data_IF_624767162913
#
_entry.id   IF_624767162913
#
_cell.length_a   1.000
_cell.length_b   1.000
_cell.length_c   1.000
_cell.angle_alpha   90.00
_cell.angle_beta   90.00
_cell.angle_gamma   90.00
#
_symmetry.space_group_name_H-M   'P 1'
#
loop_
_entity.id
_entity.type
_entity.pdbx_description
1 polymer ?
#
# COMPACT_ATOMS: atom_id res chain seq x y z
N UNK A 1 10.80 45.33 37.74
CA UNK A 1 9.75 44.54 37.78
C UNK A 1 9.57 43.41 36.56
N UNK A 2 10.66 44.29 35.71
CA UNK A 2 10.25 43.78 33.93
C UNK A 2 11.54 42.38 33.72
N UNK A 3 12.49 42.08 34.45
CA UNK A 3 13.11 41.06 33.94
C UNK A 3 12.71 39.23 34.66
N UNK A 4 11.62 39.45 35.47
CA UNK A 4 11.31 38.18 35.55
C UNK A 4 9.83 37.79 34.54
N UNK A 5 9.14 38.54 34.25
CA UNK A 5 8.22 38.30 33.03
C UNK A 5 8.96 38.10 31.52
N UNK A 6 10.32 39.01 31.31
CA UNK A 6 11.03 38.67 30.10
C UNK A 6 11.45 36.86 29.80
N UNK A 7 11.81 36.32 31.14
CA UNK A 7 12.18 35.33 31.38
C UNK A 7 11.15 34.33 31.03
N UNK A 8 10.22 34.29 31.69
CA UNK A 8 8.94 33.28 31.77
C UNK A 8 8.23 33.03 30.19
N UNK A 9 8.20 34.14 29.64
CA UNK A 9 7.77 34.20 28.32
C UNK A 9 8.77 33.38 27.09
N UNK A 10 9.97 33.59 27.62
CA UNK A 10 11.12 33.37 26.91
C UNK A 10 11.24 31.63 26.96
N UNK A 11 10.77 31.11 28.32
CA UNK A 11 11.07 29.66 28.74
C UNK A 11 9.40 29.48 28.18
N UNK A 12 8.63 29.55 28.17
CA UNK A 12 7.10 29.28 27.91
C UNK A 12 7.27 29.23 25.59
N UNK A 13 7.80 30.13 25.39
CA UNK A 13 8.28 29.62 23.83
C UNK A 13 8.94 28.79 23.54
N UNK A 14 9.60 28.62 24.31
CA UNK A 14 10.42 27.27 23.64
C UNK A 14 10.11 26.12 23.80
N UNK A 15 9.22 25.76 25.12
CA UNK A 15 8.24 25.00 25.50
C UNK A 15 7.19 24.59 24.23
N UNK A 16 6.22 25.77 24.23
CA UNK A 16 5.70 25.90 22.65
C UNK A 16 6.26 25.61 21.44
N UNK A 17 7.63 26.16 21.23
CA UNK A 17 8.57 25.36 19.81
C UNK A 17 9.04 24.08 19.98
N UNK A 18 9.38 23.73 20.98
CA UNK A 18 9.67 21.81 21.47
C UNK A 18 8.62 21.20 21.29
N UNK A 19 7.08 21.65 21.49
CA UNK A 19 5.94 20.78 22.04
C UNK A 19 5.46 20.71 20.06
N UNK A 20 5.26 21.62 19.24
CA UNK A 20 5.25 22.16 17.98
C UNK A 20 6.16 20.64 17.11
N UNK A 21 7.62 21.27 17.60
CA UNK A 21 7.97 20.57 16.57
C UNK A 21 8.07 19.04 16.58
N UNK A 22 7.89 18.28 18.11
CA UNK A 22 7.76 16.97 18.29
C UNK A 22 6.48 16.74 17.65
N UNK A 23 5.31 17.17 17.61
CA UNK A 23 3.98 17.03 16.48
C UNK A 23 4.16 16.83 15.16
N UNK A 24 5.60 18.01 14.70
CA UNK A 24 5.90 17.76 13.39
C UNK A 24 6.27 16.58 12.71
N UNK A 25 7.03 16.04 13.49
CA UNK A 25 7.86 14.97 13.21
C UNK A 25 6.76 13.62 13.76
N UNK A 26 6.17 13.77 13.97
CA UNK A 26 5.18 12.54 14.91
C UNK A 26 4.50 12.68 13.72
N UNK A 27 3.39 13.41 12.69
CA UNK A 27 2.72 13.71 11.99
C UNK A 27 3.29 13.31 10.41
N UNK A 28 4.90 13.55 10.31
CA UNK A 28 5.48 12.71 9.55
C UNK A 28 5.58 11.58 8.95
N UNK A 29 5.80 10.84 10.57
CA UNK A 29 6.01 10.04 10.76
C UNK A 29 4.74 9.22 10.44
N UNK A 30 3.73 9.61 11.19
CA UNK A 30 2.67 8.95 10.99
C UNK A 30 2.14 9.27 9.41
N UNK A 31 1.86 10.05 8.88
CA UNK A 31 1.75 10.29 7.13
C UNK A 31 2.53 9.16 6.48
N UNK A 32 3.77 8.92 6.54
CA UNK A 32 4.43 8.12 6.12
C UNK A 32 4.51 6.51 6.24
N UNK A 33 3.64 6.45 7.32
CA UNK A 33 3.32 4.92 8.15
C UNK A 33 2.08 4.53 7.37
N UNK A 34 1.54 6.00 6.58
CA UNK A 34 -0.09 5.54 6.42
C UNK A 34 0.30 5.39 4.97
N UNK A 35 1.26 6.25 4.10
CA UNK A 35 1.26 6.24 2.53
C UNK A 35 1.91 4.82 2.15
N UNK A 36 2.66 3.86 3.55
CA UNK A 36 3.20 2.91 3.35
C UNK A 36 2.25 1.36 3.06
N UNK A 37 1.11 2.24 4.10
CA UNK A 37 0.01 0.82 4.01
C UNK A 37 -1.19 1.15 2.84
N UNK A 38 -1.41 2.42 2.64
CA UNK A 38 -2.14 2.77 1.32
C UNK A 38 -1.57 1.70 -0.09
N UNK A 39 -0.39 2.24 0.12
CA UNK A 39 0.53 1.73 -0.98
C UNK A 39 0.57 -0.26 -1.38
N UNK A 40 0.34 -0.59 -0.14
CA UNK A 40 0.58 -1.85 0.35
C UNK A 40 -1.28 -2.27 -0.37
N UNK A 41 -2.13 -1.67 0.14
CA UNK A 41 -3.42 -2.10 -0.02
C UNK A 41 -3.98 -1.47 -1.61
N UNK A 42 -3.16 -0.68 -2.34
CA UNK A 42 -3.49 -0.32 -3.63
C UNK A 42 -2.95 -1.90 -4.10
N UNK A 43 -1.69 -2.35 -3.84
CA UNK A 43 -0.75 -3.16 -4.62
C UNK A 43 -1.68 -4.55 -4.62
N UNK A 44 -2.62 -4.84 -3.12
CA UNK A 44 -3.41 -6.33 -2.97
C UNK A 44 -4.79 -5.99 -3.46
N UNK A 45 -5.38 -4.57 -3.84
CA UNK A 45 -6.62 -4.40 -4.95
C UNK A 45 -6.23 -4.92 -6.25
N UNK A 46 -5.00 -4.75 -6.87
CA UNK A 46 -4.82 -4.91 -7.96
C UNK A 46 -4.26 -6.22 -8.52
N UNK A 47 -3.94 -6.92 -7.68
CA UNK A 47 -3.86 -8.50 -7.25
C UNK A 47 -4.89 -8.60 -7.31
N UNK A 48 -6.16 -8.09 -6.71
CA UNK A 48 -7.25 -9.19 -6.64
C UNK A 48 -8.12 -9.07 -7.87
N UNK A 49 -8.06 -7.71 -8.10
CA UNK A 49 -8.85 -7.01 -9.58
C UNK A 49 -8.43 -8.06 -10.90
N UNK A 50 -6.79 -8.38 -11.09
CA UNK A 50 -6.28 -9.11 -12.10
C UNK A 50 -7.03 -10.65 -11.42
N UNK A 51 -6.83 -11.09 -10.67
CA UNK A 51 -7.41 -12.60 -9.86
C UNK A 51 -8.66 -12.78 -10.67
N UNK A 52 -9.84 -11.42 -10.22
CA UNK A 52 -10.62 -11.41 -11.17
C UNK A 52 -11.06 -11.62 -12.74
N UNK A 53 -10.42 -10.61 -13.34
CA UNK A 53 -10.21 -10.91 -14.74
C UNK A 53 -9.94 -12.06 -15.12
N UNK A 54 -8.39 -12.75 -14.97
CA UNK A 54 -7.90 -14.03 -15.61
C UNK A 54 -8.96 -15.19 -14.88
N UNK A 55 -9.88 -15.38 -13.96
CA UNK A 55 -10.82 -16.24 -13.33
C UNK A 55 -11.71 -16.08 -14.79
N UNK A 56 -12.75 -15.00 -15.03
CA UNK A 56 -13.28 -14.82 -15.82
C UNK A 56 -12.87 -15.42 -17.41
N UNK A 57 -11.74 -14.81 -17.90
CA UNK A 57 -11.12 -15.11 -18.97
C UNK A 57 -10.65 -16.57 -19.09
N UNK A 58 -10.67 -17.09 -18.18
CA UNK A 58 -10.31 -18.70 -18.04
C UNK A 58 -11.72 -19.38 -18.77
N UNK A 59 -12.35 -19.21 -17.86
CA UNK A 59 -13.81 -19.54 -18.07
C UNK A 59 -14.62 -19.03 -19.36
N UNK A 60 -14.27 -18.16 -20.05
CA UNK A 60 -14.72 -17.76 -21.06
C UNK A 60 -13.87 -18.65 -22.02
N UNK A 61 -12.43 -18.49 -22.55
CA UNK A 61 -11.40 -19.02 -23.08
C UNK A 61 -10.55 -20.09 -23.02
N UNK A 62 -10.87 -20.69 -22.24
CA UNK A 62 -9.87 -21.30 -21.74
C UNK A 62 -8.36 -21.00 -21.68
N UNK A 63 -7.87 -19.95 -21.47
CA UNK A 63 -6.37 -19.55 -21.81
C UNK A 63 -5.83 -19.51 -20.75
N UNK A 64 -4.68 -20.35 -20.56
CA UNK A 64 -3.91 -20.03 -19.49
C UNK A 64 -2.65 -19.36 -19.62
N UNK A 65 -2.23 -18.69 -20.38
CA UNK A 65 -1.71 -17.56 -20.47
C UNK A 65 -2.28 -16.02 -20.95
N UNK A 66 -2.20 -15.07 -20.30
CA UNK A 66 -2.83 -13.88 -20.18
C UNK A 66 -1.86 -12.76 -19.94
N UNK A 67 -1.67 -11.89 -20.63
CA UNK A 67 -1.27 -10.53 -20.23
C UNK A 67 -2.16 -9.52 -20.21
N UNK A 68 -2.07 -9.06 -18.68
CA UNK A 68 -3.39 -8.08 -18.74
C UNK A 68 -2.10 -6.71 -18.20
N UNK A 69 -2.55 -5.57 -18.76
CA UNK A 69 -1.44 -4.23 -19.10
C UNK A 69 -0.28 -4.97 -19.06
N UNK A 70 0.39 -4.74 -18.01
CA UNK A 70 2.22 -4.85 -18.06
C UNK A 70 2.68 -5.85 -16.57
N UNK A 71 1.50 -6.83 -16.94
CA UNK A 71 1.28 -7.86 -15.76
C UNK A 71 1.80 -9.33 -16.53
N UNK A 72 2.57 -10.23 -16.63
CA UNK A 72 2.70 -11.90 -17.19
C UNK A 72 1.75 -12.50 -15.80
N UNK A 73 0.51 -13.16 -16.69
CA UNK A 73 -0.51 -13.73 -15.28
C UNK A 73 -0.04 -15.62 -16.73
N UNK A 74 1.06 -16.31 -15.22
CA UNK A 74 0.30 -17.67 -16.14
C UNK A 74 -0.28 -18.92 -15.14
N UNK A 75 -1.06 -18.99 -15.75
CA UNK A 75 -2.04 -20.43 -14.90
C UNK A 75 -1.50 -21.98 -14.81
N UNK A 76 -1.02 -22.24 -13.34
CA UNK A 76 -0.52 -23.34 -13.23
C UNK A 76 -1.59 -24.41 -12.78
N UNK A 77 -2.21 -25.06 -13.29
CA UNK A 77 -2.93 -25.89 -12.84
C UNK A 77 -4.45 -25.16 -12.25
N UNK A 78 -4.38 -24.97 -10.74
CA UNK A 78 -5.16 -24.84 -10.43
C UNK A 78 -5.14 -22.84 -9.38
N UNK A 79 -3.75 -22.79 -9.83
CA UNK A 79 -2.78 -21.69 -9.42
C UNK A 79 -3.05 -20.63 -10.12
N UNK A 80 -2.86 -19.19 -9.94
CA UNK A 80 -2.94 -17.94 -10.86
C UNK A 80 -1.31 -17.24 -9.94
N UNK A 81 -0.22 -17.36 -11.10
CA UNK A 81 0.93 -17.08 -10.69
C UNK A 81 1.13 -15.90 -11.65
N UNK A 82 0.62 -14.49 -10.70
CA UNK A 82 1.12 -13.24 -11.49
C UNK A 82 2.39 -12.27 -11.08
N UNK A 83 2.94 -12.43 -11.94
CA UNK A 83 4.23 -11.53 -12.24
C UNK A 83 3.98 -9.90 -12.35
N UNK A 84 4.19 -9.10 -11.00
CA UNK A 84 4.15 -7.90 -11.08
C UNK A 84 5.69 -7.22 -10.89
N UNK A 85 6.73 -6.93 -12.11
CA UNK A 85 7.69 -6.72 -11.26
C UNK A 85 9.12 -7.88 -11.01
N UNK A 86 9.52 -7.35 -9.94
CA UNK A 86 10.65 -8.31 -8.62
C UNK A 86 9.66 -9.19 -8.42
N UNK A 87 8.49 -9.10 -8.55
CA UNK A 87 7.61 -9.96 -7.36
C UNK A 87 6.58 -11.10 -7.94
N UNK A 88 6.42 -12.21 -7.84
CA UNK A 88 5.45 -13.19 -8.27
C UNK A 88 4.64 -13.10 -7.17
N UNK A 89 2.91 -13.32 -6.98
CA UNK A 89 1.50 -13.13 -6.40
C UNK A 89 0.99 -14.35 -6.68
N UNK A 90 1.05 -15.08 -5.91
CA UNK A 90 0.50 -16.87 -6.36
C UNK A 90 -0.81 -16.78 -5.50
N UNK A 91 -2.26 -17.11 -6.31
CA UNK A 91 -3.20 -16.50 -6.01
C UNK A 91 -4.20 -17.83 -6.85
N UNK A 92 -5.37 -18.85 -5.35
CA UNK A 92 -6.07 -19.71 -6.18
C UNK A 92 -6.82 -19.13 -7.25
N UNK A 93 -7.07 -20.01 -8.49
CA UNK A 93 -8.15 -19.71 -9.46
C UNK A 93 -9.67 -19.57 -9.00
N UNK A 94 -10.57 -18.75 -9.15
CA UNK A 94 -11.61 -18.55 -8.40
C UNK A 94 -13.30 -19.28 -8.60
N UNK A 95 -12.37 -20.19 -9.95
CA UNK A 95 -13.75 -20.66 -10.52
C UNK A 95 -13.01 -22.35 -10.87
N UNK A 96 -14.58 -23.15 -10.27
CA UNK A 96 -14.42 -24.56 -10.56
C UNK A 96 -13.20 -24.70 -11.87
N UNK A 97 -12.58 -25.45 -12.24
CA UNK A 97 -12.39 -26.48 -13.50
C UNK A 97 -13.52 -27.13 -13.43
N UNK A 98 -13.95 -26.69 -15.34
CA UNK A 98 -15.02 -27.60 -15.73
C UNK A 98 -15.05 -28.98 -15.28
#
# INVERSE_FOLDING_TARGET
>A
MNKRRSGTIFVSAIIMLGLLGGLFVLQNAAFNAQLGSRAKMITLAKVDTIQLQVSLAYHKNQQSNLKIENTQIIMVEKDIHIKMGNKTYVRELLVKSP
#
